data_IF_650349277447
#
_entry.id   IF_650349277447
#
_cell.length_a   1.000
_cell.length_b   1.000
_cell.length_c   1.000
_cell.angle_alpha   90.00
_cell.angle_beta   90.00
_cell.angle_gamma   90.00
#
_symmetry.space_group_name_H-M   'P 1'
#
loop_
_entity.id
_entity.type
_entity.pdbx_description
1 polymer ?
#
# COMPACT_ATOMS: atom_id res chain seq x y z
N UNK A 1 8.85 -14.22 -6.51
CA UNK A 1 8.28 -13.59 -7.82
C UNK A 1 8.58 -12.36 -7.80
N UNK A 2 9.53 -11.44 -8.87
CA UNK A 2 10.01 -10.31 -8.21
C UNK A 2 8.30 -9.49 -9.22
N UNK A 3 7.54 -9.14 -8.77
CA UNK A 3 6.66 -8.18 -9.72
C UNK A 3 7.27 -6.78 -10.52
N UNK A 4 7.55 -7.14 -11.84
CA UNK A 4 7.56 -5.79 -12.57
C UNK A 4 6.40 -4.78 -12.44
N UNK A 5 7.05 -3.81 -11.14
CA UNK A 5 5.75 -2.40 -11.97
C UNK A 5 6.15 -1.31 -12.93
N UNK A 6 4.87 -1.24 -13.37
CA UNK A 6 5.07 -0.80 -14.75
C UNK A 6 5.21 1.18 -14.64
N UNK A 7 5.05 1.76 -13.51
CA UNK A 7 5.06 2.96 -13.09
C UNK A 7 5.26 3.08 -11.66
N UNK A 8 5.76 4.39 -10.87
CA UNK A 8 5.97 4.90 -9.62
C UNK A 8 5.77 6.22 -9.24
N UNK A 9 4.78 5.84 -8.74
CA UNK A 9 4.14 7.44 -7.86
C UNK A 9 4.83 7.42 -6.22
N UNK A 10 5.99 9.10 -5.99
CA UNK A 10 6.19 9.43 -4.72
C UNK A 10 4.47 10.41 -4.45
N UNK A 11 4.32 9.98 -3.07
CA UNK A 11 3.44 11.49 -2.50
C UNK A 11 4.57 12.12 -1.50
N UNK A 12 4.81 13.50 -1.12
CA UNK A 12 5.17 14.00 -0.10
C UNK A 12 4.09 13.92 1.11
N UNK A 13 4.69 13.46 2.15
CA UNK A 13 4.37 13.46 3.05
C UNK A 13 4.93 14.83 4.41
N UNK A 14 4.02 15.04 5.34
CA UNK A 14 4.32 15.85 6.71
C UNK A 14 5.23 15.38 7.18
N UNK A 15 6.54 16.07 8.25
CA UNK A 15 7.49 15.47 8.84
C UNK A 15 6.72 14.65 9.75
N UNK A 16 6.06 14.66 10.54
CA UNK A 16 5.40 13.63 11.97
C UNK A 16 4.76 12.87 10.97
N UNK A 17 4.66 12.19 9.69
CA UNK A 17 3.63 11.41 9.40
C UNK A 17 4.21 9.84 8.99
N UNK A 18 4.18 8.74 9.74
CA UNK A 18 4.51 7.71 9.87
C UNK A 18 3.92 6.59 9.59
N UNK A 19 4.20 5.81 8.40
CA UNK A 19 3.45 4.78 7.69
C UNK A 19 3.50 3.43 8.61
N UNK A 20 5.13 3.31 9.47
CA UNK A 20 4.63 2.44 10.59
C UNK A 20 3.66 2.36 11.39
N UNK A 21 2.77 3.39 11.56
CA UNK A 21 1.26 3.43 12.89
C UNK A 21 0.63 3.14 11.71
N UNK A 22 0.66 3.58 10.62
CA UNK A 22 -0.54 3.10 9.88
C UNK A 22 -0.58 1.27 9.88
N UNK A 23 0.45 0.82 8.84
CA UNK A 23 0.91 -0.36 9.32
C UNK A 23 0.26 -1.22 10.73
N UNK A 24 0.68 -0.52 11.73
CA UNK A 24 0.06 -1.06 12.91
C UNK A 24 -1.14 -0.84 13.00
N UNK A 25 -1.86 -0.38 12.58
CA UNK A 25 -3.60 0.05 12.81
C UNK A 25 -3.93 -0.85 11.72
N UNK A 26 -3.58 -1.01 10.30
CA UNK A 26 -4.66 -1.50 9.59
C UNK A 26 -3.83 -3.22 9.62
N UNK A 27 -3.17 -3.72 10.46
CA UNK A 27 -2.96 -5.23 10.86
C UNK A 27 -3.52 -5.37 11.99
N UNK A 28 -4.29 -4.68 12.71
CA UNK A 28 -5.47 -4.91 13.68
C UNK A 28 -6.93 -5.25 13.08
N UNK A 29 -6.76 -5.24 11.53
CA UNK A 29 -8.55 -5.63 10.97
C UNK A 29 -8.49 -6.54 10.06
N UNK A 30 -7.29 -7.28 10.21
CA UNK A 30 -6.95 -8.19 8.38
C UNK A 30 -8.14 -9.13 7.85
N UNK A 31 -9.13 -9.14 8.90
CA UNK A 31 -10.77 -10.07 8.76
C UNK A 31 -11.37 -9.43 7.87
N UNK A 32 -11.45 -8.15 8.05
CA UNK A 32 -12.71 -7.75 7.12
C UNK A 32 -12.50 -7.02 5.79
N UNK A 33 -10.88 -6.57 5.28
CA UNK A 33 -10.47 -5.94 4.41
C UNK A 33 -9.78 -6.78 3.01
N UNK A 34 -10.16 -5.66 1.87
CA UNK A 34 -9.81 -6.04 0.39
C UNK A 34 -8.11 -5.18 0.30
N UNK A 35 -7.45 -5.76 1.36
CA UNK A 35 -5.62 -5.78 1.09
C UNK A 35 -5.08 -6.49 1.71
N UNK A 36 -3.94 -6.74 1.04
CA UNK A 36 -3.15 -7.50 2.02
C UNK A 36 -1.77 -6.50 2.49
N UNK A 37 -1.26 -7.10 3.39
CA UNK A 37 -0.13 -6.58 3.99
C UNK A 37 1.30 -7.92 4.41
N UNK A 38 2.43 -7.38 3.68
CA UNK A 38 3.63 -8.32 3.78
C UNK A 38 4.79 -7.53 3.82
N UNK A 39 5.95 -7.61 4.20
CA UNK A 39 6.97 -6.81 4.24
C UNK A 39 7.19 -5.17 4.25
N UNK A 40 6.06 -4.90 5.69
CA UNK A 40 5.62 -3.39 5.38
C UNK A 40 5.27 -3.00 4.42
N UNK A 41 4.82 -3.55 3.45
CA UNK A 41 4.10 -3.15 2.33
C UNK A 41 2.82 -3.28 1.91
N UNK A 42 1.60 -2.40 1.46
CA UNK A 42 0.24 -2.75 1.27
C UNK A 42 0.05 -2.93 -0.46
N UNK A 43 -0.79 -3.89 -0.41
CA UNK A 43 -1.12 -4.34 -1.65
C UNK A 43 -2.51 -4.32 -1.59
N UNK A 44 -3.09 -3.51 -2.99
CA UNK A 44 -4.65 -3.05 -2.91
C UNK A 44 -4.85 -3.25 -4.37
N UNK A 45 -5.61 -3.63 -4.43
CA UNK A 45 -6.51 -3.51 -5.84
C UNK A 45 -7.40 -2.05 -5.88
N UNK A 46 -7.32 -1.15 -6.72
CA UNK A 46 -7.98 -0.13 -6.07
C UNK A 46 -8.19 0.42 -7.68
N UNK A 47 -9.65 0.03 -7.87
CA UNK A 47 -10.64 0.27 -8.96
C UNK A 47 -9.98 1.88 -9.51
N UNK A 48 -9.79 2.19 -10.97
CA UNK A 48 -9.96 3.43 -11.86
C UNK A 48 -10.56 3.10 -12.80
N UNK A 49 -12.02 3.82 -13.06
CA UNK A 49 -12.61 4.11 -14.13
C UNK A 49 -12.78 2.72 -14.68
N UNK A 50 -12.79 1.81 -15.39
CA UNK A 50 -12.71 0.30 -16.32
C UNK A 50 -11.08 -1.07 -16.04
N UNK A 51 -10.26 0.01 -15.08
CA UNK A 51 -9.30 -0.81 -14.82
C UNK A 51 -9.40 -0.99 -13.25
N UNK A 52 -8.59 -2.47 -13.05
CA UNK A 52 -8.08 -2.61 -11.53
C UNK A 52 -6.73 -3.09 -11.27
N UNK A 53 -5.99 -1.35 -11.25
CA UNK A 53 -4.81 -2.18 -10.58
C UNK A 53 -4.43 -2.78 -9.45
N UNK A 54 -3.69 -3.64 -9.16
CA UNK A 54 -3.26 -4.15 -8.16
C UNK A 54 -1.70 -2.86 -7.99
N UNK A 55 -1.85 -2.41 -6.84
CA UNK A 55 -0.85 -1.38 -6.16
C UNK A 55 -0.17 -1.92 -4.98
N UNK A 56 1.07 -1.67 -5.20
CA UNK A 56 2.07 -1.79 -3.61
C UNK A 56 1.99 -0.45 -3.32
N UNK A 57 2.00 0.28 -2.08
CA UNK A 57 2.16 0.99 -1.42
C UNK A 57 3.18 0.61 0.06
N UNK A 58 4.31 1.88 -0.13
CA UNK A 58 5.17 1.81 0.76
C UNK A 58 5.72 2.91 1.12
N UNK A 59 6.87 3.13 2.02
CA UNK A 59 7.75 4.03 2.18
C UNK A 59 8.89 4.02 1.22
N UNK A 60 8.72 5.23 0.36
CA UNK A 60 10.01 5.72 -0.39
C UNK A 60 11.09 5.55 0.85
N UNK A 61 12.53 4.51 0.58
CA UNK A 61 13.63 4.62 1.24
C UNK A 61 14.86 5.07 0.38
#
# INVERSE_FOLDING_TARGET
MTAKYTSTLTLAVPTEFSFQENLRYLSRSNNECMFHIEDNKIYKVIPVQDVHPLVEISMNS
#
